data_IF_517784073776
#
_entry.id   IF_517784073776
#
_cell.length_a   1.000
_cell.length_b   1.000
_cell.length_c   1.000
_cell.angle_alpha   90.00
_cell.angle_beta   90.00
_cell.angle_gamma   90.00
#
_symmetry.space_group_name_H-M   'P 1'
#
loop_
_entity.id
_entity.type
_entity.pdbx_description
1 polymer ?
#
# COMPACT_ATOMS: atom_id res chain seq x y z
N UNK A 1 4.30 38.38 16.96
CA UNK A 1 2.63 38.18 17.02
C UNK A 1 1.89 37.34 17.95
N UNK A 2 1.46 37.17 19.28
CA UNK A 2 0.59 36.52 20.39
C UNK A 2 -0.22 35.61 19.80
N UNK A 3 -0.84 35.90 18.78
CA UNK A 3 -2.00 35.31 17.75
C UNK A 3 -1.39 34.16 17.25
N UNK A 4 -0.26 34.25 16.51
CA UNK A 4 0.30 33.38 15.39
C UNK A 4 0.92 32.24 16.10
N UNK A 5 1.33 32.02 17.76
CA UNK A 5 1.58 30.98 18.27
C UNK A 5 0.50 30.18 18.56
N UNK A 6 -0.74 30.78 19.10
CA UNK A 6 -2.29 30.13 19.42
C UNK A 6 -2.53 29.43 18.24
N UNK A 7 -2.74 29.83 16.75
CA UNK A 7 -2.72 29.60 15.69
C UNK A 7 -2.41 28.63 15.25
N UNK A 8 -0.74 28.31 15.39
CA UNK A 8 -0.19 27.20 15.22
C UNK A 8 -0.26 26.33 15.37
N UNK A 9 -0.43 26.46 16.95
CA UNK A 9 -0.80 25.35 17.74
C UNK A 9 -2.19 24.17 17.63
N UNK A 10 -3.10 25.25 17.59
CA UNK A 10 -4.17 24.67 16.98
C UNK A 10 -4.17 23.94 15.42
N UNK A 11 -3.45 24.14 14.69
CA UNK A 11 -3.33 23.77 13.45
C UNK A 11 -2.03 22.34 13.16
N UNK A 12 -1.58 22.31 14.40
CA UNK A 12 -0.36 21.33 14.76
C UNK A 12 -1.90 19.99 15.04
N UNK A 13 -2.25 20.56 15.96
CA UNK A 13 -2.89 19.63 16.99
C UNK A 13 -3.92 19.05 15.70
N UNK A 14 -4.69 20.02 14.93
CA UNK A 14 -5.57 19.37 14.07
C UNK A 14 -4.90 18.12 13.47
N UNK A 15 -3.66 18.95 12.80
CA UNK A 15 -2.82 17.61 11.62
C UNK A 15 -2.84 16.50 12.19
N UNK A 16 -2.08 16.39 13.54
CA UNK A 16 -1.81 15.23 14.52
C UNK A 16 -3.56 14.05 15.10
N UNK A 17 -4.68 15.21 14.71
CA UNK A 17 -6.05 14.23 15.14
C UNK A 17 -6.22 13.65 13.51
N UNK A 18 -5.72 14.16 12.59
CA UNK A 18 -6.05 14.08 11.18
C UNK A 18 -5.60 12.76 11.05
N UNK A 19 -3.87 12.91 11.45
CA UNK A 19 -3.06 11.69 10.78
C UNK A 19 -3.42 10.68 11.99
N UNK A 20 -3.76 10.90 13.53
CA UNK A 20 -4.24 9.49 14.14
C UNK A 20 -5.49 9.02 13.82
N UNK A 21 -6.17 9.71 13.51
CA UNK A 21 -7.44 8.86 12.94
C UNK A 21 -7.42 8.13 11.53
N UNK A 22 -6.71 8.91 10.49
CA UNK A 22 -6.69 7.80 9.56
C UNK A 22 -5.79 6.27 9.94
N UNK A 23 -4.68 6.38 10.96
CA UNK A 23 -3.87 5.91 11.10
C UNK A 23 -4.33 4.58 12.14
N UNK A 24 -5.69 4.94 12.88
CA UNK A 24 -6.66 4.20 13.28
C UNK A 24 -7.46 3.44 12.39
N UNK A 25 -8.07 3.71 11.42
CA UNK A 25 -8.63 3.26 10.79
C UNK A 25 -7.64 2.42 10.02
N UNK A 26 -6.80 2.43 9.41
CA UNK A 26 -5.98 2.05 8.84
C UNK A 26 -5.50 0.51 9.57
N UNK A 27 -5.19 0.93 10.81
CA UNK A 27 -4.97 -0.43 11.70
C UNK A 27 -6.28 -1.65 12.05
N UNK A 28 -7.25 -0.72 12.52
CA UNK A 28 -8.10 -1.14 12.80
C UNK A 28 -8.66 -2.10 10.59
N UNK A 29 -8.61 -1.40 10.15
CA UNK A 29 -8.98 -2.22 8.68
C UNK A 29 -7.95 -3.64 8.50
N UNK A 30 -6.55 -3.46 8.83
CA UNK A 30 -5.88 -4.79 9.03
C UNK A 30 -5.93 -5.71 10.15
N UNK A 31 -6.46 -5.47 11.44
CA UNK A 31 -6.66 -5.99 12.22
C UNK A 31 -8.59 -7.28 11.74
N UNK A 32 -9.33 -6.18 10.80
CA UNK A 32 -10.76 -6.80 10.87
C UNK A 32 -10.19 -8.10 9.69
N UNK A 33 -9.44 -7.50 9.10
CA UNK A 33 -8.73 -8.60 7.67
C UNK A 33 -7.85 -9.85 8.18
N UNK A 34 -7.50 -9.64 8.94
CA UNK A 34 -6.70 -11.09 10.14
C UNK A 34 -8.02 -11.66 10.16
N UNK A 35 -8.96 -11.02 11.24
CA UNK A 35 -10.08 -11.53 11.38
C UNK A 35 -11.18 -12.27 10.61
N UNK A 36 -11.24 -11.90 9.60
CA UNK A 36 -11.95 -12.24 8.37
C UNK A 36 -11.40 -13.23 7.07
N UNK A 37 -10.54 -13.36 7.27
CA UNK A 37 -9.92 -13.96 6.32
C UNK A 37 -9.06 -15.42 7.02
N UNK A 38 -8.28 -14.70 7.82
CA UNK A 38 -7.27 -16.02 8.14
C UNK A 38 -8.02 -16.70 9.96
N UNK A 39 -9.03 -15.92 10.47
CA UNK A 39 -9.52 -16.59 11.69
C UNK A 39 -8.70 -16.18 12.73
N UNK A 40 -7.69 -15.13 13.00
CA UNK A 40 -7.44 -15.00 14.35
C UNK A 40 -7.89 -13.99 14.93
N UNK A 41 -8.25 -14.32 16.30
CA UNK A 41 -9.09 -13.96 17.43
C UNK A 41 -8.65 -12.30 17.46
N UNK A 42 -9.88 -11.14 17.21
CA UNK A 42 -9.69 -10.09 17.37
C UNK A 42 -8.38 -9.20 18.43
N UNK A 43 -8.41 -9.84 19.57
CA UNK A 43 -6.96 -9.27 20.24
C UNK A 43 -5.91 -9.84 19.98
N UNK A 44 -5.63 -10.87 19.31
CA UNK A 44 -4.45 -11.45 19.00
C UNK A 44 -4.18 -10.93 17.51
N UNK A 45 -5.20 -10.67 16.71
CA UNK A 45 -5.03 -9.38 15.59
C UNK A 45 -4.60 -8.19 16.09
N UNK A 46 -5.11 -7.37 17.00
CA UNK A 46 -4.63 -6.34 16.94
C UNK A 46 -2.73 -6.27 18.05
N UNK A 47 -2.70 -7.21 18.63
CA UNK A 47 -1.14 -7.49 19.45
C UNK A 47 -0.39 -7.57 18.09
N UNK A 48 -0.45 -8.41 17.09
CA UNK A 48 0.57 -8.71 16.24
C UNK A 48 0.33 -7.23 15.31
N UNK A 49 -0.77 -6.71 14.90
CA UNK A 49 -1.04 -5.80 13.85
C UNK A 49 0.32 -3.92 14.37
N UNK A 50 0.08 -4.54 16.00
CA UNK A 50 0.57 -3.33 16.94
C UNK A 50 2.01 -3.53 16.99
N UNK A 51 2.46 -4.69 16.94
CA UNK A 51 3.71 -5.23 16.82
C UNK A 51 4.87 -5.17 15.83
N UNK A 52 4.16 -5.33 14.68
CA UNK A 52 4.26 -5.49 13.38
C UNK A 52 4.78 -3.66 13.12
N UNK A 53 3.75 -3.05 13.79
CA UNK A 53 3.69 -1.26 13.52
C UNK A 53 5.03 -0.57 13.94
N UNK A 54 5.42 -1.43 15.06
CA UNK A 54 6.78 -0.95 16.42
C UNK A 54 8.08 -1.59 15.15
N UNK A 55 8.13 -2.93 14.66
CA UNK A 55 9.02 -3.04 14.20
C UNK A 55 9.44 -2.60 12.69
N UNK A 56 8.64 -2.19 12.25
CA UNK A 56 8.62 -1.19 10.57
C UNK A 56 8.81 0.14 11.16
N UNK A 57 8.45 0.76 11.93
CA UNK A 57 8.17 1.88 12.57
C UNK A 57 9.69 2.33 13.03
N UNK A 58 10.10 1.51 14.32
CA UNK A 58 11.07 1.39 14.68
C UNK A 58 12.67 2.30 14.20
N UNK A 59 12.88 1.54 13.06
CA UNK A 59 14.03 2.02 12.49
C UNK A 59 13.67 3.67 11.85
N UNK A 60 12.85 4.40 11.69
CA UNK A 60 12.92 5.64 11.85
C UNK A 60 13.46 6.53 13.13
N UNK A 61 12.89 6.19 14.16
CA UNK A 61 13.11 6.89 14.97
C UNK A 61 14.31 6.07 15.69
N UNK A 62 15.15 4.90 15.05
CA UNK A 62 16.23 4.37 15.40
C UNK A 62 17.53 5.54 14.50
N UNK A 63 17.15 5.80 13.09
CA UNK A 63 17.40 6.69 12.14
C UNK A 63 18.14 8.05 13.12
N UNK A 64 16.87 8.38 13.22
CA UNK A 64 17.21 10.10 14.18
C UNK A 64 18.05 10.09 15.34
N UNK A 65 18.19 8.72 15.83
CA UNK A 65 19.18 9.23 17.29
C UNK A 65 20.31 8.72 16.84
N UNK A 66 20.44 7.65 15.63
CA UNK A 66 21.51 7.45 15.24
C UNK A 66 22.69 8.42 14.19
N UNK A 67 22.06 8.71 13.44
CA UNK A 67 22.52 10.41 12.21
C UNK A 67 22.54 11.17 13.76
N UNK A 68 21.68 11.67 14.39
CA UNK A 68 22.15 13.29 15.10
C UNK A 68 21.02 14.25 13.95
N UNK A 69 20.28 13.57 12.73
CA UNK A 69 19.80 14.20 11.85
C UNK A 69 18.78 13.76 11.44
N UNK A 70 17.13 14.23 11.29
CA UNK A 70 16.18 13.94 10.48
C UNK A 70 15.27 13.68 9.13
N UNK A 71 17.07 12.62 8.50
CA UNK A 71 17.13 12.54 7.58
C UNK A 71 15.81 11.85 6.69
N UNK A 72 15.16 10.88 7.54
CA UNK A 72 14.29 10.13 7.21
C UNK A 72 14.31 9.69 5.77
N UNK A 73 15.47 8.75 6.21
CA UNK A 73 16.17 8.18 4.37
C UNK A 73 15.14 6.68 4.77
N UNK A 74 15.20 5.81 5.68
CA UNK A 74 14.25 4.54 6.13
C UNK A 74 12.70 4.93 5.56
N UNK A 75 12.02 6.03 6.01
CA UNK A 75 10.75 6.16 6.03
C UNK A 75 10.79 6.69 4.24
N UNK A 76 11.60 7.35 3.38
CA UNK A 76 11.36 7.99 2.07
C UNK A 76 11.21 6.82 1.15
N UNK A 77 12.43 5.69 1.79
CA UNK A 77 12.62 4.69 0.82
C UNK A 77 11.08 3.66 0.62
N UNK A 78 11.10 3.51 1.97
CA UNK A 78 9.82 2.47 2.35
C UNK A 78 8.84 3.27 1.55
N UNK A 79 8.17 4.71 1.59
CA UNK A 79 7.20 5.59 1.16
C UNK A 79 6.94 5.41 -0.58
N UNK A 80 8.69 5.62 -1.27
CA UNK A 80 8.63 5.37 -2.60
C UNK A 80 8.40 4.10 -2.94
N UNK A 81 8.26 2.87 -2.24
CA UNK A 81 8.30 1.73 -2.67
C UNK A 81 6.94 1.04 -3.16
N UNK A 82 6.65 1.57 -1.16
CA UNK A 82 4.94 1.08 -1.16
C UNK A 82 3.90 1.86 -1.39
N UNK A 83 4.02 2.95 -1.54
CA UNK A 83 3.06 4.44 -1.52
C UNK A 83 3.30 4.79 -2.49
N UNK A 84 4.44 4.67 -3.38
CA UNK A 84 4.60 5.18 -5.24
C UNK A 84 4.25 4.08 -5.99
N UNK A 85 5.05 3.60 -5.69
CA UNK A 85 5.56 2.50 -7.03
C UNK A 85 4.32 0.97 -6.90
N UNK A 86 4.52 0.42 -5.57
CA UNK A 86 3.20 -0.35 -5.61
C UNK A 86 1.91 -0.30 -5.58
N UNK A 87 1.72 1.13 -4.96
CA UNK A 87 0.37 1.63 -5.22
C UNK A 87 -0.50 1.84 -6.35
N UNK A 88 0.65 2.27 -7.49
CA UNK A 88 0.43 2.37 -8.93
C UNK A 88 0.47 1.05 -9.29
N UNK A 89 1.03 -0.07 -8.77
CA UNK A 89 0.61 -1.57 -9.65
C UNK A 89 -0.26 -2.55 -9.14
N UNK A 90 -0.52 -2.15 -8.14
CA UNK A 90 -1.83 -2.51 -7.36
C UNK A 90 -3.19 -2.03 -7.77
N UNK A 91 -3.10 -0.39 -8.03
CA UNK A 91 -4.24 -0.36 -8.82
C UNK A 91 -4.56 -0.27 -10.18
N UNK A 92 -3.73 -1.04 -10.80
CA UNK A 92 -3.42 -1.41 -12.33
C UNK A 92 -3.94 -2.97 -12.66
N UNK A 93 -3.79 -3.66 -11.26
CA UNK A 93 -4.37 -4.93 -10.90
C UNK A 93 -5.91 -5.03 -10.66
N UNK A 94 -5.95 -3.92 -9.59
CA UNK A 94 -7.84 -3.72 -9.61
C UNK A 94 -8.11 -3.61 -10.64
N UNK A 95 -7.95 -2.81 -11.95
CA UNK A 95 -8.45 -2.04 -12.67
C UNK A 95 -8.53 -3.43 -13.70
N UNK A 96 -7.36 -4.38 -13.80
CA UNK A 96 -7.79 -5.42 -14.85
C UNK A 96 -8.30 -6.27 -14.20
N UNK A 97 -8.76 -6.55 -12.77
CA UNK A 97 -9.68 -7.23 -12.52
C UNK A 97 -10.90 -7.14 -12.62
N UNK A 98 -11.06 -5.76 -11.98
CA UNK A 98 -12.31 -5.31 -12.39
C UNK A 98 -13.05 -5.14 -13.98
N UNK A 99 -11.91 -4.60 -14.41
CA UNK A 99 -12.55 -4.46 -16.42
C UNK A 99 -12.97 -5.47 -16.77
N UNK A 100 -11.76 -6.73 -16.74
CA UNK A 100 -11.75 -8.12 -17.26
C UNK A 100 -11.63 -9.40 -16.89
N UNK A 101 -11.79 -9.44 -15.96
CA UNK A 101 -12.47 -10.76 -14.90
C UNK A 101 -13.86 -10.48 -14.60
N UNK A 102 -13.99 -9.42 -13.92
CA UNK A 102 -15.59 -9.33 -13.47
C UNK A 102 -16.59 -9.12 -14.45
N UNK A 103 -16.01 -7.68 -15.65
CA UNK A 103 -16.76 -7.56 -16.37
C UNK A 103 -17.55 -6.63 -16.33
N UNK A 104 -18.98 -7.62 -16.70
CA UNK A 104 -20.36 -6.66 -17.22
C UNK A 104 -20.90 -6.88 -15.98
N UNK A 105 -20.44 -7.59 -14.75
CA UNK A 105 -20.67 -7.90 -13.43
C UNK A 105 -20.30 -6.21 -12.56
N UNK A 106 -19.73 -5.83 -13.24
CA UNK A 106 -18.73 -4.61 -12.25
C UNK A 106 -19.81 -4.05 -12.58
N UNK A 107 -20.26 -3.45 -13.63
CA UNK A 107 -21.23 -2.34 -14.18
C UNK A 107 -22.81 -2.42 -13.66
N UNK A 108 -23.02 -3.73 -13.41
CA UNK A 108 -24.13 -3.96 -13.18
C UNK A 108 -24.03 -3.27 -11.56
N UNK A 109 -23.01 -3.95 -10.57
CA UNK A 109 -23.05 -3.08 -9.03
C UNK A 109 -22.91 -1.91 -8.98
N UNK A 110 -22.22 -1.23 -10.15
CA UNK A 110 -22.05 -0.12 -10.02
C UNK A 110 -23.48 0.75 -10.24
N UNK A 111 -24.26 0.11 -11.16
CA UNK A 111 -25.58 0.74 -11.48
C UNK A 111 -26.40 0.54 -10.07
N UNK A 112 -26.22 -0.23 -9.14
CA UNK A 112 -26.81 -0.76 -8.19
C UNK A 112 -27.21 0.70 -7.27
N UNK A 113 -28.21 0.62 -7.15
CA UNK A 113 -28.97 2.01 -6.13
C UNK A 113 -28.83 3.61 -6.75
N UNK A 114 -27.89 3.70 -8.00
CA UNK A 114 -27.83 4.59 -8.19
C UNK A 114 -28.31 5.48 -8.99
N UNK A 115 -28.88 6.97 -9.00
CA UNK A 115 -29.63 8.20 -9.73
C UNK A 115 -29.74 7.94 -10.88
N UNK A 116 -28.20 7.71 -11.91
CA UNK A 116 -27.53 7.79 -12.94
C UNK A 116 -27.29 6.25 -13.56
N UNK A 117 -27.76 6.10 -14.22
CA UNK A 117 -26.65 4.85 -15.21
C UNK A 117 -25.88 4.83 -16.13
N UNK A 118 -24.52 4.50 -15.61
CA UNK A 118 -23.16 4.71 -16.25
C UNK A 118 -23.85 3.44 -17.73
N UNK A 119 -23.73 3.98 -18.54
CA UNK A 119 -23.97 3.28 -19.98
C UNK A 119 -22.84 2.29 -20.38
N UNK A 120 -23.04 0.78 -21.10
CA UNK A 120 -22.13 -0.07 -21.50
C UNK A 120 -20.88 0.35 -22.03
N UNK A 121 -21.22 1.26 -22.90
CA UNK A 121 -20.12 1.68 -24.13
C UNK A 121 -18.90 2.71 -23.16
N UNK A 122 -19.55 3.64 -22.69
CA UNK A 122 -18.95 3.95 -21.48
C UNK A 122 -18.07 3.52 -20.67
N UNK A 123 -18.76 2.39 -19.76
CA UNK A 123 -17.91 1.80 -18.65
C UNK A 123 -16.78 0.92 -19.17
N UNK A 124 -16.87 0.39 -20.55
CA UNK A 124 -16.04 0.05 -21.57
C UNK A 124 -14.87 0.65 -22.08
N UNK A 125 -14.84 2.11 -22.25
CA UNK A 125 -13.74 3.01 -23.10
C UNK A 125 -13.00 2.98 -22.29
N UNK A 126 -13.53 3.58 -20.72
CA UNK A 126 -13.15 4.05 -19.39
C UNK A 126 -12.32 2.80 -18.69
N UNK A 127 -13.30 1.76 -18.33
CA UNK A 127 -12.22 0.53 -17.86
C UNK A 127 -11.56 -0.33 -18.35
N UNK A 128 -12.22 -0.71 -19.24
CA UNK A 128 -11.25 -1.23 -20.31
C UNK A 128 -10.15 -0.74 -21.22
N UNK A 129 -10.26 0.23 -21.51
CA UNK A 129 -9.39 0.98 -22.15
C UNK A 129 -8.37 1.98 -21.42
N UNK A 130 -9.00 3.09 -21.50
CA UNK A 130 -8.03 4.60 -20.84
C UNK A 130 -7.74 4.29 -19.69
N UNK A 131 -8.54 3.56 -18.43
CA UNK A 131 -7.86 4.05 -17.28
C UNK A 131 -6.39 2.62 -16.74
N UNK A 132 -6.31 1.37 -17.84
CA UNK A 132 -5.44 1.05 -17.88
C UNK A 132 -4.09 1.25 -18.45
N UNK A 133 -4.78 1.87 -19.92
CA UNK A 133 -3.48 2.42 -20.62
C UNK A 133 -3.01 3.54 -20.03
N UNK A 134 -3.49 4.59 -19.01
CA UNK A 134 -3.14 5.53 -18.47
C UNK A 134 -2.09 5.15 -17.34
N UNK A 135 -2.72 4.12 -16.51
CA UNK A 135 -2.24 3.78 -15.07
C UNK A 135 -0.45 3.09 -16.06
N UNK A 136 -0.65 2.22 -17.10
CA UNK A 136 1.10 1.73 -17.60
C UNK A 136 1.48 3.05 -17.97
N UNK A 137 1.15 3.67 -18.78
CA UNK A 137 2.12 5.23 -19.03
C UNK A 137 2.64 5.33 -17.99
N UNK A 138 1.67 5.99 -16.99
CA UNK A 138 2.21 6.29 -15.92
C UNK A 138 3.65 5.65 -15.08
N UNK A 139 3.16 3.93 -15.06
CA UNK A 139 4.12 3.16 -14.51
C UNK A 139 5.48 3.42 -15.39
N UNK A 140 5.64 3.33 -16.66
CA UNK A 140 6.38 3.39 -17.59
C UNK A 140 7.26 4.76 -17.41
N UNK A 141 6.69 6.15 -17.24
CA UNK A 141 7.27 7.47 -16.83
C UNK A 141 8.07 6.72 -16.01
N UNK A 142 7.25 6.98 -14.85
CA UNK A 142 7.52 6.42 -13.09
C UNK A 142 8.99 5.69 -13.32
N UNK A 143 8.88 4.30 -13.76
CA UNK A 143 9.98 3.92 -13.52
C UNK A 143 11.41 4.06 -14.49
N UNK A 144 11.11 4.29 -15.77
CA UNK A 144 12.01 5.24 -16.40
C UNK A 144 12.83 6.56 -15.51
N UNK A 145 12.01 7.22 -15.20
CA UNK A 145 12.42 8.55 -14.57
C UNK A 145 13.07 7.75 -12.91
N UNK A 146 12.73 6.64 -12.48
CA UNK A 146 13.43 5.98 -11.35
C UNK A 146 15.22 5.37 -11.64
N UNK A 147 15.26 5.01 -13.06
CA UNK A 147 15.84 4.04 -13.41
C UNK A 147 16.89 5.02 -13.92
N UNK A 148 16.40 6.12 -14.44
CA UNK A 148 17.53 7.53 -14.86
C UNK A 148 18.43 8.19 -13.36
N UNK A 149 17.60 8.69 -12.40
CA UNK A 149 18.01 9.09 -11.19
C UNK A 149 18.68 8.23 -11.18
N UNK A 150 18.62 6.61 -11.39
CA UNK A 150 19.86 6.22 -10.33
C UNK A 150 19.27 5.34 -8.64
N UNK A 151 17.78 5.58 -8.60
CA UNK A 151 17.07 5.34 -7.57
C UNK A 151 16.96 3.69 -6.92
N UNK A 152 17.52 2.94 -8.18
CA UNK A 152 17.60 1.11 -7.94
C UNK A 152 18.74 1.34 -7.39
N UNK A 153 19.88 2.12 -7.45
CA UNK A 153 21.17 1.06 -6.95
C UNK A 153 21.32 1.14 -5.56
N UNK A 154 22.68 0.43 -4.88
CA UNK A 154 22.02 0.54 -3.50
C UNK A 154 23.06 1.77 -2.73
N UNK A 155 22.88 2.68 -3.60
CA UNK A 155 23.39 3.94 -2.83
C UNK A 155 22.22 4.87 -4.10
N UNK A 156 21.32 5.41 -4.06
CA UNK A 156 20.26 6.50 -4.34
C UNK A 156 21.06 7.30 -4.71
N UNK A 157 20.95 7.79 -5.70
CA UNK A 157 20.92 9.27 -5.78
C UNK A 157 20.98 10.54 -5.22
N UNK A 158 19.57 10.66 -4.62
CA UNK A 158 19.00 11.17 -3.62
C UNK A 158 19.50 10.91 -2.43
N UNK A 159 20.19 10.53 -1.58
CA UNK A 159 21.33 10.46 -0.80
C UNK A 159 22.41 11.46 -0.78
N UNK A 160 22.77 12.06 -2.41
CA UNK A 160 23.92 12.10 -2.82
C UNK A 160 25.20 11.93 -2.47
N UNK A 161 25.06 10.46 -2.55
CA UNK A 161 26.75 9.09 -2.68
C UNK A 161 26.95 9.71 -1.22
N UNK A 162 26.08 9.69 -0.21
CA UNK A 162 26.52 9.46 1.02
C UNK A 162 26.44 8.31 1.54
N UNK A 163 27.55 7.50 1.41
CA UNK A 163 27.64 6.06 2.07
C UNK A 163 26.71 5.19 2.92
N UNK A 164 27.34 6.07 4.23
CA UNK A 164 26.61 5.78 5.59
C UNK A 164 25.66 5.66 5.80
N UNK A 165 24.41 6.48 4.72
CA UNK A 165 23.40 6.38 4.78
C UNK A 165 22.73 4.94 3.97
N UNK A 166 23.47 4.37 3.51
CA UNK A 166 23.45 2.85 2.33
C UNK A 166 22.34 2.09 3.53
N UNK A 167 22.53 1.86 4.35
CA UNK A 167 22.04 0.74 5.20
C UNK A 167 21.22 0.72 5.77
N UNK A 168 20.42 2.34 5.84
CA UNK A 168 18.90 2.73 5.89
C UNK A 168 17.82 2.27 5.09
N UNK A 169 18.64 2.65 3.65
CA UNK A 169 17.90 2.33 2.46
C UNK A 169 17.55 0.65 2.18
N UNK A 170 18.71 -0.18 2.63
CA UNK A 170 18.20 -1.16 2.47
C UNK A 170 17.95 -2.14 3.21
N UNK A 171 17.81 -1.22 4.65
CA UNK A 171 16.71 -1.81 5.92
C UNK A 171 15.58 -2.01 5.36
N UNK A 172 15.48 -0.66 4.83
CA UNK A 172 13.90 -0.37 4.01
C UNK A 172 13.31 -1.47 3.16
N UNK A 173 14.41 -1.71 2.06
CA UNK A 173 13.97 -2.52 0.93
C UNK A 173 13.55 -3.96 1.41
N UNK A 174 14.86 -4.16 2.27
CA UNK A 174 14.47 -5.38 2.85
C UNK A 174 13.38 -5.84 3.69
N UNK A 175 12.95 -4.72 4.40
CA UNK A 175 11.27 -4.72 5.36
C UNK A 175 10.62 -4.85 3.95
N UNK A 176 10.18 -4.13 2.89
CA UNK A 176 9.67 -4.38 1.91
C UNK A 176 9.27 -5.49 0.99
N UNK A 177 10.59 -5.78 1.05
CA UNK A 177 10.47 -7.51 0.46
C UNK A 177 9.79 -8.49 1.16
N UNK A 178 10.33 -8.18 2.75
CA UNK A 178 9.50 -9.51 3.81
C UNK A 178 7.84 -9.33 3.86
N UNK A 179 7.74 -7.97 4.26
CA UNK A 179 6.27 -8.05 4.19
C UNK A 179 5.59 -8.15 2.61
N UNK A 180 6.25 -8.01 1.93
CA UNK A 180 5.41 -8.43 0.64
C UNK A 180 5.47 -10.13 0.42
N UNK A 181 6.72 -11.02 0.94
CA UNK A 181 6.71 -12.23 1.26
C UNK A 181 5.69 -12.54 2.34
N UNK A 182 5.15 -12.06 3.37
CA UNK A 182 4.56 -12.57 3.97
C UNK A 182 3.20 -12.00 4.05
N UNK A 183 2.76 -11.12 3.43
CA UNK A 183 1.53 -10.86 2.67
C UNK A 183 1.50 -11.73 1.38
N UNK A 184 2.11 -12.37 0.61
CA UNK A 184 1.42 -13.18 -0.24
C UNK A 184 1.54 -14.48 0.16
N UNK A 185 2.46 -15.10 1.44
CA UNK A 185 1.87 -16.26 1.98
C UNK A 185 0.75 -16.26 2.79
N UNK A 186 -0.16 -15.31 3.07
CA UNK A 186 -0.85 -15.23 3.84
C UNK A 186 -1.98 -14.89 3.14
N UNK A 187 -1.70 -14.73 2.29
CA UNK A 187 -3.22 -14.57 1.09
C UNK A 187 -3.23 -15.67 0.53
N UNK A 188 -2.31 -16.54 0.05
CA UNK A 188 -2.00 -17.37 -0.64
C UNK A 188 -2.97 -18.49 0.80
N UNK A 189 -2.26 -18.77 1.67
CA UNK A 189 -3.32 -19.60 3.38
C UNK A 189 -4.85 -19.76 3.37
N UNK A 190 -5.25 -17.79 3.39
CA UNK A 190 -6.80 -17.97 3.15
C UNK A 190 -7.39 -18.09 2.08
N UNK A 191 -6.90 -17.90 0.82
CA UNK A 191 -7.56 -18.90 -0.36
C UNK A 191 -7.42 -19.84 -0.34
N UNK A 192 -6.95 -20.82 0.20
CA UNK A 192 -6.74 -22.11 0.56
C UNK A 192 -7.68 -22.92 1.23
N UNK A 193 -7.72 -21.92 2.87
CA UNK A 193 -8.64 -21.83 3.78
C UNK A 193 -10.37 -21.94 3.25
N UNK A 194 -10.49 -20.64 2.78
CA UNK A 194 -12.24 -20.02 2.29
C UNK A 194 -12.22 -21.23 0.76
N UNK A 195 -11.88 -21.34 0.12
CA UNK A 195 -11.80 -22.51 -1.02
C UNK A 195 -11.84 -23.65 -1.16
N UNK A 196 -11.18 -24.11 0.09
CA UNK A 196 -10.79 -25.52 -0.40
C UNK A 196 -11.95 -26.81 -1.06
N UNK A 197 -13.36 -26.85 -0.56
CA UNK A 197 -14.20 -27.62 -0.99
C UNK A 197 -14.47 -27.19 -2.31
N UNK A 198 -14.20 -25.98 -2.78
CA UNK A 198 -14.02 -25.59 -4.57
C UNK A 198 -13.01 -26.27 -5.13
N UNK A 199 -11.74 -25.87 -4.62
CA UNK A 199 -10.37 -26.25 -5.08
C UNK A 199 -10.39 -27.40 -5.28
N UNK A 200 -10.72 -28.57 -4.52
CA UNK A 200 -10.55 -30.13 -4.69
C UNK A 200 -12.18 -30.58 -5.32
N UNK A 201 -13.35 -30.08 -5.65
CA UNK A 201 -13.82 -30.58 -7.12
C UNK A 201 -13.48 -30.30 -7.90
N UNK A 202 -12.86 -29.13 -8.37
CA UNK A 202 -12.22 -28.71 -9.74
C UNK A 202 -11.12 -29.60 -9.77
N UNK A 203 -10.66 -30.15 -8.91
CA UNK A 203 -9.44 -31.35 -8.82
C UNK A 203 -9.86 -32.28 -9.56
N UNK A 204 -11.03 -32.84 -9.14
CA UNK A 204 -11.52 -34.37 -9.15
C UNK A 204 -12.33 -34.06 -10.51
N UNK A 205 -12.43 -32.61 -10.97
CA UNK A 205 -13.26 -32.54 -12.66
C UNK A 205 -12.37 -32.30 -13.66
N UNK A 206 -11.16 -32.71 -13.19
CA UNK A 206 -10.19 -32.26 -14.06
C UNK A 206 -8.99 -33.49 -14.04
#
# INVERSE_FOLDING_TARGET
MAGGRIFGAVWFFLLFFAGFTSAIAMYNYLVALLEEELGVQRKKGALLIFVLYLIVGAPIAAEGIITGEANLIYFTEVDNWIGNYLLIVLGLLEVITLAWLVRDDGLVEMNKGGLWHVPKWFYKLFHQFLTPICIIVFLGIFTRDYWIAGNFKITPSYINGIEYMAPWVNAARLVVVVVLIIGFIQTHRAIKRKYKDEIETNKANA
#
